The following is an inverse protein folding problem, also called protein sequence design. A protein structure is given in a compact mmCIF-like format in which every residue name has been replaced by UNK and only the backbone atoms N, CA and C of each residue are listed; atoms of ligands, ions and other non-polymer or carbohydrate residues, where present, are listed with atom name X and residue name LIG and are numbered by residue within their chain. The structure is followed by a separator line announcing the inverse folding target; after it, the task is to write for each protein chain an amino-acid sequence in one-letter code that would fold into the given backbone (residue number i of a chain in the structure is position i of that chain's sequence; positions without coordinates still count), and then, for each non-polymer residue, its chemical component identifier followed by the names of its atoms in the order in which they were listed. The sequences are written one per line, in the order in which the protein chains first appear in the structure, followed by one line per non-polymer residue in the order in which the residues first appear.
data_IF_258437457671
#
_entry.id   IF_258437457671
#
_cell.length_a   1.000
_cell.length_b   1.000
_cell.length_c   1.000
_cell.angle_alpha   90.00
_cell.angle_beta   90.00
_cell.angle_gamma   90.00
#
_symmetry.space_group_name_H-M   'P 1'
#
loop_
_entity.id
_entity.type
_entity.pdbx_description
1 polymer ?
#
# COMPACT_ATOMS: atom_id res chain seq x y z
N UNK A 1 -47.09 30.98 50.71
CA UNK A 1 -47.17 30.18 49.37
C UNK A 1 -46.03 29.61 48.54
N UNK A 2 -45.58 28.82 49.47
CA UNK A 2 -45.79 27.55 49.95
C UNK A 2 -46.81 26.64 49.66
N UNK A 3 -46.71 25.22 49.21
CA UNK A 3 -45.73 24.07 50.04
C UNK A 3 -44.42 23.62 48.92
N UNK A 4 -43.51 23.15 49.21
CA UNK A 4 -42.71 22.41 50.03
C UNK A 4 -43.00 21.03 50.29
N UNK A 5 -42.26 20.55 50.78
CA UNK A 5 -42.15 19.34 51.22
C UNK A 5 -41.33 17.94 50.06
N UNK A 6 -39.70 17.43 50.59
CA UNK A 6 -39.33 16.77 51.92
C UNK A 6 -40.32 15.41 52.14
N UNK A 7 -39.08 14.07 52.97
CA UNK A 7 -38.54 13.88 52.63
C UNK A 7 -38.39 12.34 52.57
N UNK A 8 -37.70 10.99 52.95
CA UNK A 8 -36.54 10.79 52.97
C UNK A 8 -35.52 9.35 52.20
N UNK A 9 -34.47 8.78 53.00
CA UNK A 9 -34.16 7.89 52.83
C UNK A 9 -34.46 6.54 53.85
N UNK A 10 -34.35 5.76 54.14
CA UNK A 10 -33.55 5.24 55.11
C UNK A 10 -32.35 3.67 54.53
N UNK A 11 -32.37 2.77 55.46
CA UNK A 11 -31.06 2.28 55.12
C UNK A 11 -30.55 0.77 55.49
N UNK A 12 -29.76 0.04 54.61
CA UNK A 12 -29.04 -0.86 55.26
C UNK A 12 -29.72 -2.79 54.91
N UNK A 13 -29.40 -2.99 54.33
CA UNK A 13 -28.83 -4.86 54.44
C UNK A 13 -29.55 -5.96 55.34
N UNK A 14 -28.94 -6.90 54.80
CA UNK A 14 -28.07 -7.63 54.27
C UNK A 14 -28.04 -8.75 53.76
N UNK A 15 -27.53 -9.36 52.92
CA UNK A 15 -27.05 -10.77 52.52
C UNK A 15 -27.65 -11.64 51.28
N UNK A 16 -26.69 -11.90 50.76
CA UNK A 16 -27.46 -13.06 49.37
C UNK A 16 -26.58 -13.26 48.32
N UNK A 17 -25.61 -14.29 48.37
CA UNK A 17 -24.08 -14.50 47.85
C UNK A 17 -24.79 -15.70 46.45
N UNK A 18 -23.69 -15.10 45.76
CA UNK A 18 -23.35 -16.65 44.47
C UNK A 18 -22.11 -15.95 43.59
N UNK A 19 -21.26 -16.15 43.81
CA UNK A 19 -20.07 -15.95 42.88
C UNK A 19 -19.40 -17.24 42.35
N UNK A 20 -18.83 -17.29 40.80
CA UNK A 20 -18.39 -18.26 40.41
C UNK A 20 -16.95 -18.10 40.21
N UNK A 21 -15.95 -18.89 39.82
CA UNK A 21 -14.57 -18.67 40.63
C UNK A 21 -13.59 -17.65 40.06
N UNK A 22 -12.98 -16.78 41.05
CA UNK A 22 -11.55 -16.17 40.51
C UNK A 22 -10.45 -17.84 40.71
N UNK A 23 -9.67 -17.48 38.95
CA UNK A 23 -8.21 -18.33 38.56
C UNK A 23 -7.18 -18.00 39.65
N UNK A 24 -6.47 -18.56 40.88
CA UNK A 24 -6.10 -18.20 41.79
C UNK A 24 -4.48 -18.90 41.06
N UNK A 25 -3.53 -17.82 40.62
CA UNK A 25 -2.10 -18.16 40.42
C UNK A 25 -1.34 -17.94 41.27
N UNK A 26 -1.16 -19.49 41.96
CA UNK A 26 0.02 -19.53 42.95
C UNK A 26 1.41 -19.25 42.46
N UNK A 27 1.75 -17.55 42.95
CA UNK A 27 3.33 -17.61 43.20
C UNK A 27 3.84 -18.85 44.02
N UNK A 28 4.77 -19.81 43.28
CA UNK A 28 5.60 -20.54 44.18
C UNK A 28 7.04 -20.07 43.64
N UNK A 29 7.62 -19.72 44.88
CA UNK A 29 9.11 -18.47 45.16
C UNK A 29 9.62 -19.96 45.32
N UNK A 30 10.71 -20.64 44.98
CA UNK A 30 11.93 -21.52 44.79
C UNK A 30 13.28 -20.61 44.23
N UNK A 31 13.94 -20.22 45.73
CA UNK A 31 15.30 -19.93 45.48
C UNK A 31 16.18 -20.88 44.30
N UNK A 32 17.17 -20.62 43.86
CA UNK A 32 18.25 -21.67 43.72
C UNK A 32 19.11 -20.77 42.24
N UNK A 33 20.42 -20.34 42.59
CA UNK A 33 21.72 -20.82 41.71
C UNK A 33 21.28 -21.24 40.24
N UNK A 34 22.12 -19.57 40.40
CA UNK A 34 23.27 -19.68 39.07
C UNK A 34 23.40 -20.70 38.14
N UNK A 35 24.04 -20.24 36.69
CA UNK A 35 24.86 -20.86 35.53
C UNK A 35 23.97 -21.75 34.36
N UNK A 36 23.95 -20.90 32.99
CA UNK A 36 24.28 -21.25 31.77
C UNK A 36 23.24 -22.12 31.00
N UNK A 37 22.20 -21.38 30.81
CA UNK A 37 21.22 -22.70 29.86
C UNK A 37 21.71 -22.39 28.27
N UNK A 38 22.60 -24.01 28.07
CA UNK A 38 22.35 -24.60 26.60
C UNK A 38 21.30 -24.35 26.24
N UNK A 39 20.68 -24.25 24.81
CA UNK A 39 19.19 -24.51 24.41
C UNK A 39 19.47 -25.66 23.32
N UNK A 40 19.18 -27.43 23.89
CA UNK A 40 19.11 -28.09 22.75
C UNK A 40 17.77 -28.30 22.75
N UNK A 41 16.97 -28.60 21.01
CA UNK A 41 15.86 -29.36 20.81
C UNK A 41 15.33 -30.10 20.78
N UNK A 42 14.37 -30.60 22.21
CA UNK A 42 14.54 -31.97 22.08
C UNK A 42 12.83 -31.98 20.90
N UNK A 43 13.21 -32.38 19.82
CA UNK A 43 11.76 -32.96 19.34
C UNK A 43 10.68 -34.21 19.92
N UNK A 44 10.13 -33.59 20.47
CA UNK A 44 8.81 -34.55 21.01
C UNK A 44 7.75 -34.67 19.65
N UNK A 45 7.62 -35.48 19.40
CA UNK A 45 6.81 -36.29 18.50
C UNK A 45 5.36 -36.82 19.20
N UNK A 46 4.39 -36.22 19.01
CA UNK A 46 2.98 -36.39 19.71
C UNK A 46 2.04 -36.01 18.73
N UNK A 47 1.21 -37.22 18.33
CA UNK A 47 -0.36 -37.40 18.71
C UNK A 47 -0.73 -36.89 17.07
N UNK A 48 -1.17 -36.97 16.01
CA UNK A 48 -2.12 -37.15 15.00
C UNK A 48 -3.39 -36.80 15.88
N UNK A 49 -4.12 -35.57 15.69
CA UNK A 49 -5.54 -35.27 16.40
C UNK A 49 -6.16 -34.19 16.06
N UNK A 50 -7.19 -34.06 14.71
CA UNK A 50 -8.44 -33.54 14.05
C UNK A 50 -7.82 -32.25 14.39
N UNK A 51 -7.74 -31.39 12.99
CA UNK A 51 -8.26 -30.51 12.83
C UNK A 51 -8.20 -28.65 13.27
N UNK A 52 -7.38 -28.51 13.31
CA UNK A 52 -7.04 -26.56 13.66
C UNK A 52 -7.49 -25.93 12.42
N UNK A 53 -8.47 -25.40 12.02
CA UNK A 53 -9.15 -25.08 11.08
C UNK A 53 -8.44 -23.39 10.79
N UNK A 54 -7.90 -23.07 9.74
CA UNK A 54 -7.10 -21.94 9.26
C UNK A 54 -7.48 -20.36 9.96
N UNK A 55 -8.63 -20.53 10.44
CA UNK A 55 -8.69 -18.98 11.14
C UNK A 55 -8.32 -18.64 12.33
N UNK A 56 -7.75 -19.75 12.99
CA UNK A 56 -7.20 -19.76 14.37
C UNK A 56 -5.55 -19.36 14.38
N UNK A 57 -4.96 -20.16 13.18
CA UNK A 57 -3.71 -19.92 13.00
C UNK A 57 -3.53 -18.09 12.75
N UNK A 58 -4.58 -17.74 11.96
CA UNK A 58 -4.41 -16.48 11.38
C UNK A 58 -4.64 -15.34 12.90
N UNK A 59 -5.61 -15.81 13.71
CA UNK A 59 -5.99 -14.81 14.83
C UNK A 59 -4.42 -14.87 15.90
N UNK A 60 -3.52 -15.88 16.13
CA UNK A 60 -2.71 -15.97 16.77
C UNK A 60 -1.87 -14.82 16.55
N UNK A 61 -1.10 -15.16 14.89
CA UNK A 61 -0.21 -14.32 14.34
C UNK A 61 -0.66 -12.73 14.88
N UNK A 62 -1.97 -12.81 14.24
CA UNK A 62 -2.37 -10.82 14.30
C UNK A 62 -2.36 -10.29 15.51
N UNK A 63 -2.86 -11.02 16.72
CA UNK A 63 -2.52 -10.94 17.99
C UNK A 63 -0.78 -10.49 18.45
N UNK A 64 0.23 -11.11 18.15
CA UNK A 64 1.68 -10.84 17.87
C UNK A 64 1.36 -9.66 17.29
N UNK A 65 0.77 -8.84 16.39
CA UNK A 65 1.30 -7.99 15.95
C UNK A 65 0.95 -6.42 16.21
N UNK A 66 -0.71 -6.91 16.77
CA UNK A 66 -0.66 -5.73 17.60
C UNK A 66 -0.16 -5.45 19.45
N UNK A 67 0.40 -6.37 19.86
CA UNK A 67 0.96 -6.14 20.98
C UNK A 67 2.03 -5.35 21.10
N UNK A 68 2.93 -4.52 20.39
CA UNK A 68 3.98 -3.63 19.66
C UNK A 68 4.61 -3.06 21.23
N UNK A 69 4.82 -3.82 22.40
CA UNK A 69 5.24 -3.32 23.39
C UNK A 69 6.54 -4.13 24.06
N UNK A 70 6.76 -5.53 23.81
CA UNK A 70 7.73 -6.12 24.50
C UNK A 70 8.69 -7.33 23.76
N UNK A 71 9.18 -6.88 22.63
CA UNK A 71 9.91 -7.30 21.73
C UNK A 71 11.25 -6.06 21.46
N UNK A 72 12.15 -6.30 21.81
CA UNK A 72 13.45 -5.78 21.63
C UNK A 72 14.89 -6.64 21.38
N UNK A 73 14.62 -6.86 20.20
CA UNK A 73 15.55 -7.39 19.00
C UNK A 73 16.14 -6.62 17.88
N UNK A 74 17.38 -6.46 18.81
CA UNK A 74 18.52 -5.16 17.82
C UNK A 74 19.58 -6.17 16.90
N UNK A 75 18.62 -6.20 16.21
CA UNK A 75 19.82 -6.34 14.44
C UNK A 75 18.91 -6.62 13.03
N UNK A 76 19.23 -5.79 12.53
CA UNK A 76 18.21 -5.18 11.17
C UNK A 76 18.99 -6.33 10.21
N UNK A 77 19.53 -7.12 10.41
CA UNK A 77 20.10 -8.19 9.71
C UNK A 77 18.98 -9.49 9.67
N UNK A 78 18.62 -9.77 11.11
CA UNK A 78 17.53 -10.71 11.45
C UNK A 78 15.80 -10.10 10.65
N UNK A 79 15.61 -8.77 11.23
CA UNK A 79 14.32 -8.42 10.33
C UNK A 79 14.64 -8.36 8.93
N UNK A 80 15.18 -8.04 8.17
CA UNK A 80 15.58 -8.64 6.87
C UNK A 80 15.37 -9.75 5.99
N UNK A 81 16.06 -10.77 6.67
CA UNK A 81 15.60 -12.58 6.80
C UNK A 81 14.28 -12.46 7.35
N UNK A 82 13.49 -12.30 7.84
CA UNK A 82 12.44 -12.96 8.61
C UNK A 82 11.14 -12.00 7.29
N UNK A 83 11.21 -10.65 6.92
CA UNK A 83 10.46 -10.01 5.49
C UNK A 83 10.92 -10.70 4.51
N UNK A 84 11.70 -11.57 4.08
CA UNK A 84 12.42 -12.12 2.78
C UNK A 84 12.05 -13.57 2.97
N UNK A 85 11.70 -15.05 4.16
CA UNK A 85 11.28 -15.80 4.69
C UNK A 85 9.77 -16.16 3.89
N UNK A 86 9.39 -14.79 4.65
CA UNK A 86 8.34 -14.24 4.95
C UNK A 86 7.15 -14.24 3.23
N UNK A 87 8.22 -13.49 2.31
CA UNK A 87 7.87 -12.79 1.05
C UNK A 87 7.94 -14.30 0.26
N UNK A 88 9.11 -15.38 0.41
CA UNK A 88 8.97 -16.61 -0.17
C UNK A 88 7.89 -17.14 0.01
N UNK A 89 7.54 -17.72 1.43
CA UNK A 89 6.66 -18.32 1.63
C UNK A 89 5.15 -18.11 1.34
N UNK A 90 4.48 -16.83 1.53
CA UNK A 90 3.78 -16.20 0.76
C UNK A 90 3.45 -16.24 -0.43
N UNK A 91 4.45 -15.94 -0.90
CA UNK A 91 4.51 -15.85 -2.35
C UNK A 91 4.57 -16.91 -3.15
N UNK A 92 4.60 -18.45 -2.33
CA UNK A 92 4.65 -19.68 -2.83
C UNK A 92 3.00 -20.35 -2.45
N UNK A 93 2.44 -19.26 -1.82
CA UNK A 93 0.95 -20.09 -0.60
C UNK A 93 0.02 -19.20 -1.41
N UNK A 94 0.13 -18.22 -2.01
CA UNK A 94 -1.30 -17.12 -2.15
C UNK A 94 -1.75 -17.66 -4.06
N UNK A 95 -2.79 -17.75 -4.08
CA UNK A 95 -3.36 -17.36 -5.28
C UNK A 95 -2.79 -16.25 -6.06
N UNK A 96 -2.12 -16.24 -7.41
CA UNK A 96 -1.92 -14.86 -7.98
C UNK A 96 -2.78 -14.40 -8.68
N UNK A 97 -4.18 -14.92 -9.07
CA UNK A 97 -5.20 -14.57 -9.79
C UNK A 97 -6.42 -14.22 -8.74
N UNK A 98 -6.99 -13.29 -9.68
CA UNK A 98 -8.74 -12.98 -8.93
C UNK A 98 -9.43 -13.60 -9.43
N UNK A 99 -10.43 -13.65 -8.50
CA UNK A 99 -11.66 -14.36 -8.63
C UNK A 99 -12.28 -13.93 -9.71
N UNK A 100 -12.46 -12.73 -9.98
CA UNK A 100 -13.02 -11.61 -11.14
C UNK A 100 -11.85 -11.11 -12.31
N UNK A 101 -11.72 -11.58 -13.40
CA UNK A 101 -11.33 -10.72 -14.20
C UNK A 101 -10.94 -9.37 -14.94
N UNK A 102 -9.74 -9.01 -14.57
CA UNK A 102 -9.35 -7.13 -14.33
C UNK A 102 -10.23 -6.61 -16.25
N UNK A 103 -10.98 -5.85 -16.21
CA UNK A 103 -10.99 -4.84 -16.93
C UNK A 103 -10.79 -3.74 -17.57
N UNK A 104 -9.82 -3.71 -18.62
CA UNK A 104 -8.79 -2.90 -18.71
C UNK A 104 -8.85 -1.94 -20.07
N UNK A 105 -8.29 -0.81 -20.08
CA UNK A 105 -8.69 0.34 -21.27
C UNK A 105 -6.57 0.09 -21.25
N UNK A 106 -6.49 -0.36 -22.40
CA UNK A 106 -5.32 -0.56 -22.84
C UNK A 106 -4.90 0.20 -23.57
N UNK A 107 -3.80 1.68 -23.39
CA UNK A 107 -3.16 2.50 -24.24
C UNK A 107 -1.79 2.46 -25.33
N UNK A 108 -2.20 2.53 -26.00
CA UNK A 108 -1.43 2.20 -27.19
C UNK A 108 -0.39 3.18 -27.60
N UNK A 109 1.22 2.75 -28.00
CA UNK A 109 1.33 3.85 -28.93
C UNK A 109 2.30 2.95 -30.17
N UNK A 110 2.18 3.65 -30.87
CA UNK A 110 2.60 3.12 -32.08
C UNK A 110 2.31 1.63 -32.60
N UNK A 111 1.23 1.10 -32.15
CA UNK A 111 0.53 -0.42 -32.07
C UNK A 111 0.56 -1.14 -30.53
N UNK A 112 1.79 -0.43 -30.42
CA UNK A 112 2.01 -1.25 -29.34
C UNK A 112 1.75 -1.69 -27.52
N UNK A 113 1.15 -2.08 -27.05
CA UNK A 113 0.06 -1.60 -25.50
C UNK A 113 1.01 -1.58 -24.22
N UNK A 114 1.27 -0.11 -23.78
CA UNK A 114 2.23 0.80 -23.07
C UNK A 114 1.87 0.25 -21.70
N UNK A 115 0.34 0.85 -21.71
CA UNK A 115 -0.23 0.75 -20.11
C UNK A 115 -1.71 0.38 -20.05
N UNK A 116 -1.92 -0.31 -19.23
CA UNK A 116 -3.38 -0.62 -19.29
C UNK A 116 -3.85 -0.05 -18.04
N UNK A 117 -5.01 0.62 -17.98
CA UNK A 117 -5.93 1.46 -16.77
C UNK A 117 -7.22 0.01 -16.18
N UNK A 118 -6.74 -0.42 -15.31
CA UNK A 118 -7.82 -1.27 -14.92
C UNK A 118 -9.00 -0.73 -14.57
N UNK A 119 -10.28 -0.94 -14.96
CA UNK A 119 -11.27 -0.28 -14.61
C UNK A 119 -12.59 -0.99 -14.04
N UNK A 120 -11.96 -2.25 -13.95
CA UNK A 120 -13.57 -3.25 -13.50
C UNK A 120 -14.76 -2.75 -12.91
N UNK A 121 -15.48 -3.08 -12.78
CA UNK A 121 -16.86 -2.64 -12.34
C UNK A 121 -16.51 -3.03 -10.82
N UNK A 122 -17.27 -2.12 -9.74
CA UNK A 122 -17.09 -2.80 -8.78
C UNK A 122 -18.78 -3.32 -8.15
N UNK A 123 -17.77 -4.90 -7.69
CA UNK A 123 -18.89 -5.60 -7.20
C UNK A 123 -18.57 -6.28 -5.83
N UNK A 124 -19.34 -5.63 -4.86
CA UNK A 124 -19.23 -6.03 -3.44
C UNK A 124 -19.12 -7.30 -2.90
N UNK A 125 -19.49 -8.21 -3.95
CA UNK A 125 -19.52 -9.69 -3.65
C UNK A 125 -17.85 -10.13 -3.95
N UNK A 126 -17.49 -9.75 -5.20
CA UNK A 126 -15.85 -9.65 -5.25
C UNK A 126 -15.29 -8.24 -4.92
N UNK A 127 -15.42 -7.93 -3.89
CA UNK A 127 -14.79 -6.37 -3.27
C UNK A 127 -13.04 -6.39 -3.13
N UNK A 128 -12.51 -7.56 -2.67
CA UNK A 128 -11.16 -7.43 -2.70
C UNK A 128 -10.62 -7.78 -3.85
N UNK A 129 -11.21 -8.32 -4.91
CA UNK A 129 -10.81 -7.98 -6.45
C UNK A 129 -10.99 -6.25 -7.19
N UNK A 130 -12.16 -6.01 -7.02
CA UNK A 130 -12.69 -4.87 -7.57
C UNK A 130 -12.68 -3.53 -7.28
N UNK A 131 -12.14 -3.12 -6.04
CA UNK A 131 -12.11 -1.84 -5.01
C UNK A 131 -11.03 -0.98 -5.42
N UNK A 132 -10.41 -0.89 -6.31
CA UNK A 132 -9.64 0.00 -7.00
C UNK A 132 -9.14 0.01 -8.33
N UNK A 133 -9.06 1.56 -8.60
CA UNK A 133 -8.24 1.93 -10.14
C UNK A 133 -7.01 1.90 -10.04
N UNK A 134 -6.47 1.41 -10.85
CA UNK A 134 -4.90 1.24 -11.18
C UNK A 134 -4.10 0.85 -12.28
N UNK A 135 -3.01 1.21 -12.47
CA UNK A 135 -2.32 1.22 -13.66
C UNK A 135 -1.39 0.24 -13.78
N UNK A 136 -1.51 -0.56 -15.19
CA UNK A 136 -0.18 -1.51 -15.43
C UNK A 136 0.41 -0.69 -15.77
N UNK A 137 1.90 -1.13 -16.22
CA UNK A 137 2.62 -0.78 -16.81
C UNK A 137 3.46 -2.00 -17.62
N UNK A 138 3.12 -2.28 -18.84
CA UNK A 138 3.45 -3.05 -19.62
C UNK A 138 4.85 -3.05 -20.63
N UNK A 139 5.42 -4.35 -20.60
CA UNK A 139 7.17 -4.64 -21.49
C UNK A 139 7.07 -4.05 -22.67
N UNK A 140 8.37 -4.07 -23.49
CA UNK A 140 8.48 -3.62 -24.40
C UNK A 140 9.10 -5.24 -25.88
N UNK A 141 9.66 -6.24 -24.66
CA UNK A 141 9.80 -7.50 -24.96
C UNK A 141 9.15 -8.85 -25.11
N UNK A 142 7.57 -8.50 -24.57
CA UNK A 142 6.44 -9.53 -24.14
C UNK A 142 5.07 -9.11 -24.27
N UNK A 143 5.00 -7.44 -24.10
CA UNK A 143 3.71 -7.26 -24.31
C UNK A 143 2.77 -7.66 -22.91
N UNK A 144 3.61 -8.42 -21.66
CA UNK A 144 2.81 -8.50 -20.52
C UNK A 144 2.82 -7.92 -19.68
N UNK A 145 1.93 -7.51 -18.75
CA UNK A 145 2.09 -6.28 -17.90
C UNK A 145 3.85 -6.74 -16.72
N UNK A 146 4.37 -5.85 -16.24
CA UNK A 146 5.36 -5.66 -15.24
C UNK A 146 4.73 -5.10 -14.12
N UNK A 147 3.98 -5.53 -13.75
CA UNK A 147 3.10 -4.71 -12.43
C UNK A 147 2.29 -5.56 -12.28
N UNK A 148 2.25 -5.37 -10.41
CA UNK A 148 1.03 -6.90 -10.23
C UNK A 148 -0.74 -6.29 -10.07
N UNK A 149 -1.69 -7.46 -10.66
CA UNK A 149 -2.74 -6.68 -10.57
C UNK A 149 -3.76 -7.43 -9.18
N UNK A 150 -4.73 -7.42 -9.28
CA UNK A 150 -5.56 -8.27 -8.07
C UNK A 150 -5.14 -9.20 -7.76
N UNK A 151 -5.26 -9.69 -6.65
CA UNK A 151 -4.61 -11.17 -5.81
C UNK A 151 -3.79 -11.05 -5.67
N UNK A 152 -2.76 -12.25 -5.22
CA UNK A 152 -1.42 -12.21 -4.96
C UNK A 152 -0.55 -11.64 -3.83
N UNK A 153 0.25 -11.71 -3.72
CA UNK A 153 1.23 -11.17 -2.08
C UNK A 153 1.03 -9.78 -2.06
N UNK A 154 0.44 -9.14 -0.79
CA UNK A 154 -0.58 -7.86 -0.84
C UNK A 154 -1.49 -7.34 -1.55
N UNK A 155 -2.49 -8.10 -1.65
CA UNK A 155 -3.42 -7.68 -2.39
C UNK A 155 -4.18 -6.67 -2.35
N UNK A 156 -4.10 -5.74 -2.13
CA UNK A 156 -4.24 -4.54 -1.60
C UNK A 156 -3.62 -3.17 -2.66
N UNK A 157 -2.09 -4.13 -3.27
CA UNK A 157 -1.01 -3.41 -4.00
C UNK A 157 -1.06 -3.29 -5.31
N UNK A 158 -1.16 -2.64 -6.07
CA UNK A 158 -1.47 -3.66 -7.90
C UNK A 158 -0.88 -1.93 -8.28
N UNK A 159 -0.46 -2.27 -9.89
CA UNK A 159 -0.63 -1.23 -10.84
C UNK A 159 0.59 -0.21 -10.23
N UNK A 160 0.18 1.11 -10.58
CA UNK A 160 0.86 2.19 -9.67
C UNK A 160 -0.77 2.20 -9.46
N UNK A 161 -0.79 2.48 -8.49
CA UNK A 161 -2.13 2.74 -7.21
C UNK A 161 -1.83 4.43 -6.66
N UNK A 162 -3.19 4.82 -6.06
CA UNK A 162 -2.85 5.98 -4.91
C UNK A 162 -4.09 5.93 -4.05
N UNK A 163 -4.04 6.26 -3.19
CA UNK A 163 -4.73 5.96 -1.30
C UNK A 163 -3.52 6.15 -0.29
N UNK A 164 -4.73 6.49 0.75
CA UNK A 164 -3.92 6.58 2.10
C UNK A 164 -4.52 5.84 2.97
N UNK A 165 -4.02 5.46 4.09
CA UNK A 165 -4.30 4.54 5.22
C UNK A 165 -5.10 5.30 5.89
N UNK A 166 -5.33 6.51 6.07
CA UNK A 166 -6.14 7.59 6.79
C UNK A 166 -6.76 8.18 6.11
N UNK A 167 -7.81 8.40 5.57
CA UNK A 167 -8.68 9.69 4.60
C UNK A 167 -9.71 9.88 5.45
N UNK A 168 -9.62 11.12 6.45
CA UNK A 168 -10.71 11.61 7.33
C UNK A 168 -11.81 12.26 6.75
N UNK A 169 -12.70 12.02 7.30
CA UNK A 169 -14.39 12.80 6.27
C UNK A 169 -14.80 12.96 7.63
N UNK A 170 -15.85 14.24 8.08
CA UNK A 170 -16.61 14.25 8.96
C UNK A 170 -16.35 13.47 10.45
N UNK A 171 -15.10 13.54 10.99
CA UNK A 171 -14.79 12.63 12.01
C UNK A 171 -14.72 10.88 11.88
N UNK A 172 -15.37 10.59 10.74
CA UNK A 172 -14.91 9.00 9.92
C UNK A 172 -13.40 9.07 9.58
N UNK A 173 -12.90 7.67 9.66
CA UNK A 173 -11.53 7.48 8.64
C UNK A 173 -12.00 6.13 7.75
N UNK A 174 -11.29 6.64 6.35
CA UNK A 174 -11.50 5.00 6.14
C UNK A 174 -10.00 5.12 5.27
N UNK A 175 -9.65 3.77 5.17
CA UNK A 175 -8.39 3.28 5.08
C UNK A 175 -8.57 2.99 3.10
N UNK A 176 -8.59 3.96 3.13
CA UNK A 176 -7.81 4.37 1.22
C UNK A 176 -7.21 3.20 0.97
N UNK A 177 -5.94 2.65 1.47
CA UNK A 177 -4.49 2.45 0.75
C UNK A 177 -5.25 0.96 0.68
N UNK A 178 -5.77 0.51 2.00
CA UNK A 178 -5.87 -1.37 2.34
C UNK A 178 -7.70 -1.77 1.42
N UNK A 179 -8.70 0.04 0.92
CA UNK A 179 -10.04 -0.85 0.76
C UNK A 179 -10.63 -1.88 1.43
N UNK A 180 -10.92 -1.39 3.00
CA UNK A 180 -11.49 -2.43 3.70
C UNK A 180 -13.34 -2.30 3.40
N UNK A 181 -13.33 -0.75 3.85
CA UNK A 181 -15.17 -0.33 4.18
C UNK A 181 -15.32 0.77 3.31
N UNK A 182 -14.53 1.16 1.95
CA UNK A 182 -14.23 2.16 1.02
C UNK A 182 -13.60 1.61 -0.29
N UNK A 183 -13.99 2.13 -1.33
CA UNK A 183 -13.53 1.60 -2.56
C UNK A 183 -13.41 3.04 -3.71
N UNK A 184 -12.55 2.90 -4.70
CA UNK A 184 -12.18 3.66 -6.11
C UNK A 184 -12.94 3.02 -7.12
N UNK A 185 -13.99 4.22 -7.83
CA UNK A 185 -14.50 3.26 -8.60
C UNK A 185 -14.23 4.06 -10.28
N UNK A 186 -14.80 3.38 -11.48
CA UNK A 186 -14.55 4.01 -12.65
C UNK A 186 -16.00 5.06 -12.69
N UNK A 187 -15.75 6.54 -12.50
CA UNK A 187 -16.78 7.43 -12.58
C UNK A 187 -17.01 7.61 -14.31
N UNK A 188 -15.95 7.12 -15.75
CA UNK A 188 -16.26 7.42 -17.02
C UNK A 188 -15.43 7.67 -17.90
N UNK A 189 -14.91 8.02 -19.02
CA UNK A 189 -14.06 8.58 -19.66
C UNK A 189 -14.47 10.15 -19.72
N UNK A 190 -13.50 10.63 -19.95
CA UNK A 190 -13.33 12.51 -20.16
C UNK A 190 -12.60 12.82 -21.46
N UNK A 191 -12.20 11.85 -22.09
CA UNK A 191 -11.72 11.83 -23.67
C UNK A 191 -11.83 10.19 -24.20
N UNK A 192 -12.14 10.01 -25.38
CA UNK A 192 -12.00 8.18 -25.40
C UNK A 192 -10.79 7.73 -25.48
N UNK A 193 -10.80 6.16 -24.58
CA UNK A 193 -9.71 5.84 -24.42
C UNK A 193 -8.80 4.87 -25.73
N UNK A 194 -7.66 4.87 -25.88
CA UNK A 194 -6.71 4.49 -27.05
C UNK A 194 -6.60 5.25 -28.40
N UNK A 195 -7.44 6.64 -28.23
CA UNK A 195 -7.79 7.05 -29.43
C UNK A 195 -6.60 8.06 -29.91
N UNK A 196 -5.75 8.14 -28.50
CA UNK A 196 -4.98 8.95 -28.72
C UNK A 196 -3.65 8.70 -28.01
N UNK A 197 -2.41 8.75 -27.56
CA UNK A 197 -1.44 8.37 -26.54
C UNK A 197 -1.87 9.01 -24.79
N UNK A 198 -3.14 9.26 -24.76
CA UNK A 198 -3.70 9.58 -23.61
C UNK A 198 -4.62 9.37 -23.09
N UNK A 199 -5.03 8.81 -21.96
CA UNK A 199 -6.50 8.82 -21.11
C UNK A 199 -6.55 9.72 -20.18
N UNK A 200 -8.10 10.03 -20.40
CA UNK A 200 -8.19 10.78 -19.06
C UNK A 200 -10.13 10.37 -18.91
N UNK A 201 -10.27 10.05 -17.02
CA UNK A 201 -11.29 9.78 -17.12
C UNK A 201 -11.41 10.20 -15.59
N UNK A 202 -12.75 9.78 -14.62
CA UNK A 202 -13.06 9.78 -13.53
C UNK A 202 -12.41 8.84 -12.73
N UNK A 203 -12.15 9.11 -11.47
CA UNK A 203 -12.18 8.33 -10.15
C UNK A 203 -13.43 8.39 -9.28
N UNK A 204 -14.27 7.79 -8.77
CA UNK A 204 -15.06 8.01 -7.69
C UNK A 204 -14.68 7.22 -6.25
N UNK A 205 -14.32 7.88 -5.01
CA UNK A 205 -13.93 7.42 -4.06
C UNK A 205 -15.21 7.06 -2.78
N UNK A 206 -15.40 6.33 -2.90
CA UNK A 206 -16.69 5.74 -2.34
C UNK A 206 -16.63 4.78 -0.94
N UNK A 207 -17.58 5.10 -0.17
CA UNK A 207 -17.59 4.84 1.47
C UNK A 207 -18.08 3.13 1.32
N UNK A 208 -18.79 2.61 1.88
CA UNK A 208 -19.10 0.73 1.88
C UNK A 208 -20.94 1.05 1.78
N UNK A 209 -21.11 2.17 1.74
CA UNK A 209 -22.87 2.41 1.19
C UNK A 209 -23.05 3.23 -0.29
N UNK A 210 -21.68 3.63 -0.80
CA UNK A 210 -21.48 3.91 -2.11
C UNK A 210 -21.60 5.56 -2.14
N UNK A 211 -21.38 6.22 -1.13
CA UNK A 211 -21.55 7.92 -0.86
C UNK A 211 -19.87 7.77 -1.53
N UNK A 212 -19.76 9.35 -2.21
CA UNK A 212 -18.78 9.77 -2.75
C UNK A 212 -18.39 10.97 -2.21
N UNK A 213 -16.73 10.68 -1.40
CA UNK A 213 -16.49 11.68 -0.20
C UNK A 213 -15.19 12.37 -1.56
N UNK A 214 -14.58 11.72 -2.08
CA UNK A 214 -13.69 11.89 -3.18
C UNK A 214 -14.03 12.24 -4.72
N UNK A 215 -13.74 13.04 -5.26
CA UNK A 215 -14.08 12.64 -7.26
C UNK A 215 -12.66 13.17 -7.66
N UNK A 216 -11.61 12.47 -7.72
CA UNK A 216 -10.72 12.16 -8.92
C UNK A 216 -10.55 12.48 -10.30
N UNK A 217 -9.89 13.67 -10.80
CA UNK A 217 -10.14 13.63 -12.14
C UNK A 217 -8.51 12.93 -12.10
N UNK A 218 -8.31 11.93 -13.01
CA UNK A 218 -6.70 11.78 -13.49
C UNK A 218 -6.36 11.64 -15.16
N UNK A 219 -5.43 11.49 -15.33
CA UNK A 219 -4.76 11.91 -16.71
C UNK A 219 -3.48 11.03 -16.95
N UNK A 220 -3.19 10.41 -17.89
CA UNK A 220 -2.26 10.21 -18.03
C UNK A 220 -2.02 10.21 -19.35
N UNK A 221 -0.81 10.50 -20.20
CA UNK A 221 0.20 10.78 -21.34
C UNK A 221 1.22 9.91 -21.30
N UNK A 222 1.35 9.12 -22.60
CA UNK A 222 2.45 8.29 -22.83
C UNK A 222 3.17 9.48 -24.20
N UNK A 223 4.69 8.74 -23.74
CA UNK A 223 5.25 9.82 -24.86
C UNK A 223 7.05 8.74 -24.51
N UNK A 224 7.60 8.51 -26.00
CA UNK A 224 8.74 8.22 -25.73
C UNK A 224 9.94 9.04 -24.91
N UNK A 225 11.01 8.51 -24.26
CA UNK A 225 11.81 9.39 -23.41
C UNK A 225 13.46 9.05 -24.37
N UNK A 226 14.07 9.88 -24.47
CA UNK A 226 15.66 9.64 -24.55
C UNK A 226 15.87 7.75 -23.87
N UNK A 227 16.90 7.22 -24.46
CA UNK A 227 17.75 6.15 -24.35
C UNK A 227 16.43 4.75 -24.69
N UNK A 228 15.55 5.13 -25.53
CA UNK A 228 14.77 4.15 -26.06
C UNK A 228 13.35 3.84 -24.67
N UNK A 229 12.97 4.76 -23.35
CA UNK A 229 12.81 4.41 -22.16
C UNK A 229 10.89 4.61 -22.73
N UNK A 230 9.95 3.74 -22.43
CA UNK A 230 8.84 4.35 -22.17
C UNK A 230 8.61 5.27 -21.47
N UNK A 231 7.60 6.46 -21.11
CA UNK A 231 7.17 7.10 -20.15
C UNK A 231 5.78 7.49 -20.32
N UNK A 232 5.25 8.05 -19.18
CA UNK A 232 3.91 8.57 -19.27
C UNK A 232 4.10 9.91 -17.79
N UNK A 233 3.21 10.93 -18.60
CA UNK A 233 3.11 11.93 -17.63
C UNK A 233 1.54 11.60 -17.02
N UNK A 234 1.86 11.17 -15.37
CA UNK A 234 0.16 11.20 -14.49
C UNK A 234 0.18 12.34 -14.05
N UNK A 235 -1.11 13.45 -14.56
CA UNK A 235 -1.94 14.30 -13.80
C UNK A 235 -2.77 13.80 -12.86
N UNK A 236 -3.12 14.29 -11.82
CA UNK A 236 -4.51 13.98 -10.83
C UNK A 236 -4.72 14.85 -10.14
N UNK A 237 -6.11 14.89 -9.96
CA UNK A 237 -6.90 16.40 -8.95
C UNK A 237 -8.04 15.42 -8.49
N UNK A 238 -7.96 15.41 -6.91
CA UNK A 238 -8.42 14.72 -5.78
C UNK A 238 -9.39 16.61 -5.90
N UNK A 239 -10.38 15.82 -5.56
CA UNK A 239 -11.33 17.14 -5.20
C UNK A 239 -12.43 16.21 -3.98
N UNK A 240 -12.40 17.20 -2.89
CA UNK A 240 -13.15 16.55 -2.21
C UNK A 240 -14.89 17.14 -2.50
N UNK A 241 -15.81 16.16 -2.08
CA UNK A 241 -16.95 16.69 -2.61
C UNK A 241 -17.98 17.59 -1.82
N UNK A 242 -18.40 17.57 -0.54
CA UNK A 242 -18.85 18.39 0.50
C UNK A 242 -18.49 19.17 1.21
N UNK A 243 -18.02 18.22 1.94
CA UNK A 243 -16.70 18.45 3.39
C UNK A 243 -15.28 18.46 3.00
N UNK A 244 -14.75 18.47 4.20
CA UNK A 244 -12.90 18.58 3.96
C UNK A 244 -13.38 17.11 3.91
N UNK A 245 -11.63 16.79 3.53
CA UNK A 245 -11.09 15.49 4.06
C UNK A 245 -9.75 15.83 3.83
N UNK A 246 -8.98 14.99 4.78
CA UNK A 246 -7.55 14.67 5.80
C UNK A 246 -6.73 13.73 5.15
N UNK A 247 -5.85 13.85 4.29
CA UNK A 247 -5.04 12.53 3.67
C UNK A 247 -3.80 12.22 5.02
N UNK A 248 -3.50 10.93 5.38
CA UNK A 248 -2.66 10.98 6.47
C UNK A 248 -2.07 9.38 6.17
N UNK A 249 -0.86 9.18 6.85
CA UNK A 249 -0.80 7.45 7.24
C UNK A 249 0.90 7.63 7.11
N UNK A 250 1.78 6.60 6.35
CA UNK A 250 3.07 6.48 6.66
C UNK A 250 3.24 6.47 5.39
N UNK A 251 5.05 6.44 4.96
CA UNK A 251 6.14 6.21 4.16
C UNK A 251 5.77 4.76 3.61
N UNK A 252 4.60 3.78 4.00
CA UNK A 252 4.65 2.68 3.10
C UNK A 252 2.86 2.28 3.18
N UNK A 253 2.20 3.25 3.10
CA UNK A 253 0.86 3.25 3.46
C UNK A 253 -0.18 4.67 2.65
N UNK A 254 0.51 5.49 2.12
CA UNK A 254 0.06 6.67 1.68
C UNK A 254 1.36 7.20 0.16
N UNK A 255 -0.03 7.88 -0.45
CA UNK A 255 0.28 8.50 -1.22
C UNK A 255 0.48 8.13 -2.67
N UNK A 256 1.31 8.23 -4.11
CA UNK A 256 1.33 7.88 -5.08
C UNK A 256 2.49 5.99 -5.53
N UNK A 257 1.97 5.26 -5.34
CA UNK A 257 2.80 4.21 -5.03
C UNK A 257 3.06 3.03 -6.74
N UNK A 258 4.04 2.53 -6.85
CA UNK A 258 4.29 1.10 -7.85
C UNK A 258 4.34 -0.41 -7.13
N UNK A 259 3.71 -1.30 -7.48
CA UNK A 259 3.74 -2.43 -6.96
C UNK A 259 4.06 -3.69 -8.66
N UNK A 260 5.54 -3.62 -8.96
CA UNK A 260 5.62 -4.53 -9.73
C UNK A 260 5.44 -5.99 -9.22
N UNK A 261 5.69 -6.79 -10.85
CA UNK A 261 5.18 -8.07 -10.92
C UNK A 261 5.18 -9.19 -9.67
N UNK A 262 4.37 -9.72 -9.63
CA UNK A 262 3.79 -10.75 -8.23
C UNK A 262 5.02 -11.19 -7.70
N UNK A 263 5.68 -12.02 -8.59
CA UNK A 263 7.03 -12.74 -8.53
C UNK A 263 8.08 -11.82 -8.03
N UNK A 264 8.24 -10.80 -7.87
CA UNK A 264 9.66 -10.10 -7.34
C UNK A 264 9.57 -9.82 -5.69
N UNK A 265 8.45 -10.50 -5.70
CA UNK A 265 8.07 -10.83 -3.69
C UNK A 265 8.86 -12.12 -3.45
N UNK A 266 8.53 -13.24 -4.82
CA UNK A 266 10.01 -14.72 -4.40
C UNK A 266 11.51 -14.40 -4.75
N UNK A 267 11.92 -13.14 -4.82
CA UNK A 267 13.11 -13.02 -5.31
C UNK A 267 13.70 -11.50 -5.06
N UNK A 268 13.26 -11.10 -4.14
CA UNK A 268 13.51 -9.62 -3.21
C UNK A 268 15.43 -9.36 -3.23
N UNK A 269 16.13 -9.93 -3.09
CA UNK A 269 17.38 -10.21 -3.44
C UNK A 269 17.80 -9.48 -4.85
N UNK A 270 17.08 -9.56 -6.24
CA UNK A 270 17.06 -9.01 -7.25
C UNK A 270 17.38 -7.35 -6.93
N UNK A 271 16.09 -7.24 -6.62
CA UNK A 271 15.63 -5.42 -5.93
C UNK A 271 16.50 -4.61 -5.81
N UNK A 272 17.04 -3.82 -6.25
CA UNK A 272 18.15 -2.62 -6.29
C UNK A 272 17.20 -1.36 -5.79
N UNK A 273 17.99 -0.25 -5.27
CA UNK A 273 16.99 1.10 -5.62
C UNK A 273 18.09 2.11 -6.12
N UNK A 274 17.82 3.06 -7.28
CA UNK A 274 18.81 4.10 -7.65
C UNK A 274 18.43 5.54 -6.96
N UNK A 275 19.45 6.35 -6.35
CA UNK A 275 18.18 7.29 -5.50
C UNK A 275 19.18 8.56 -5.86
N UNK A 276 19.21 9.34 -5.80
CA UNK A 276 19.91 10.96 -6.10
C UNK A 276 20.49 11.29 -5.24
N UNK A 277 21.59 11.77 -4.96
CA UNK A 277 22.71 11.74 -4.89
C UNK A 277 22.89 12.62 -3.27
N UNK A 278 21.66 13.14 -3.22
CA UNK A 278 21.42 14.20 -1.66
C UNK A 278 20.52 13.11 -0.72
N UNK A 279 20.15 11.84 -1.40
CA UNK A 279 19.00 10.90 -0.78
C UNK A 279 19.53 10.30 0.51
N UNK A 280 18.44 10.99 1.38
CA UNK A 280 18.67 10.37 3.14
C UNK A 280 18.00 8.95 3.33
N UNK A 281 18.78 7.83 3.17
CA UNK A 281 18.28 6.45 3.62
C UNK A 281 18.09 6.28 4.54
N UNK A 282 17.02 6.14 5.48
CA UNK A 282 16.72 5.47 6.49
C UNK A 282 16.42 4.17 7.22
N UNK A 283 15.90 4.12 8.30
CA UNK A 283 15.30 2.54 8.74
C UNK A 283 14.15 2.36 8.32
N UNK A 284 13.94 1.06 8.66
CA UNK A 284 12.66 0.45 7.78
C UNK A 284 12.27 0.84 6.29
N UNK A 285 13.65 0.76 5.41
CA UNK A 285 12.88 1.45 3.55
C UNK A 285 13.03 2.43 3.43
N UNK A 286 12.95 3.98 4.03
CA UNK A 286 12.24 4.98 3.97
C UNK A 286 13.43 5.87 3.61
N UNK A 287 12.81 6.71 2.52
CA UNK A 287 14.19 7.80 2.20
C UNK A 287 13.38 9.03 1.90
N UNK A 288 14.46 10.19 2.73
CA UNK A 288 14.21 11.76 2.63
C UNK A 288 14.55 12.10 1.51
N UNK A 289 14.35 13.00 1.05
CA UNK A 289 15.09 14.71 0.57
C UNK A 289 15.25 13.79 -0.88
N UNK A 290 14.56 12.88 -1.57
CA UNK A 290 14.36 12.21 -2.74
C UNK A 290 12.96 12.69 -3.73
N UNK A 291 13.25 13.43 -4.80
CA UNK A 291 11.77 13.78 -5.40
C UNK A 291 11.47 12.59 -6.73
N UNK A 292 12.60 12.04 -6.59
CA UNK A 292 12.65 10.52 -7.17
C UNK A 292 13.13 9.18 -7.13
N UNK A 293 12.92 8.08 -7.60
CA UNK A 293 13.72 6.79 -7.22
C UNK A 293 13.39 6.04 -8.40
N UNK A 294 14.18 5.17 -8.69
CA UNK A 294 14.22 4.54 -9.60
C UNK A 294 14.63 3.18 -8.77
N UNK A 295 13.67 2.32 -9.51
CA UNK A 295 14.09 0.40 -8.81
C UNK A 295 14.54 -0.46 -10.06
N UNK A 296 15.37 -1.33 -9.47
CA UNK A 296 15.80 -2.12 -10.56
C UNK A 296 15.45 -3.92 -10.26
N UNK A 297 14.83 -4.40 -11.07
CA UNK A 297 14.31 -5.88 -10.83
C UNK A 297 14.15 -6.52 -12.05
N UNK A 298 14.29 -7.75 -11.43
CA UNK A 298 14.34 -9.22 -12.39
C UNK A 298 12.78 -9.42 -12.64
N UNK A 299 12.09 -9.29 -13.92
CA UNK A 299 10.58 -9.61 -13.95
C UNK A 299 11.08 -10.71 -14.92
N UNK A 300 10.15 -12.00 -15.40
CA UNK A 300 10.61 -12.41 -16.53
C UNK A 300 11.57 -13.53 -17.02
N UNK A 301 12.88 -13.28 -16.16
CA UNK A 301 13.91 -12.93 -16.46
C UNK A 301 14.54 -11.92 -17.32
N UNK A 302 14.19 -11.35 -17.39
CA UNK A 302 14.42 -9.97 -18.14
C UNK A 302 14.90 -8.44 -16.81
N UNK A 303 15.94 -7.81 -16.84
CA UNK A 303 16.17 -6.92 -15.87
C UNK A 303 15.82 -6.00 -16.44
N UNK A 304 14.56 -5.11 -15.76
CA UNK A 304 13.83 -4.08 -15.98
C UNK A 304 14.46 -2.61 -14.79
N UNK A 305 14.09 -1.70 -15.59
CA UNK A 305 14.36 -0.33 -14.48
C UNK A 305 12.75 0.23 -14.06
N UNK A 306 12.35 0.84 -13.22
CA UNK A 306 11.38 1.61 -13.25
C UNK A 306 11.48 2.68 -12.37
N UNK A 307 11.70 3.97 -13.16
CA UNK A 307 11.74 5.33 -12.20
C UNK A 307 10.80 6.26 -11.78
N UNK A 308 10.38 6.62 -10.21
CA UNK A 308 9.14 7.23 -10.69
C UNK A 308 9.76 8.61 -10.11
N UNK A 309 9.30 9.79 -10.26
CA UNK A 309 9.61 11.21 -10.36
C UNK A 309 8.12 11.71 -9.82
N UNK A 310 8.52 12.72 -9.15
CA UNK A 310 7.49 13.68 -8.46
C UNK A 310 7.56 14.94 -8.77
N UNK A 311 6.89 15.86 -9.41
CA UNK A 311 7.20 16.84 -9.78
C UNK A 311 7.13 17.81 -8.08
N UNK A 312 8.51 18.97 -8.58
CA UNK A 312 8.63 20.13 -7.69
C UNK A 312 7.22 21.03 -7.16
N UNK A 313 6.53 20.65 -7.77
CA UNK A 313 5.00 21.97 -7.43
C UNK A 313 3.79 21.08 -7.09
N UNK A 314 4.24 20.23 -6.57
CA UNK A 314 3.35 19.13 -5.82
C UNK A 314 3.27 19.95 -4.54
N UNK A 315 2.42 19.99 -3.56
CA UNK A 315 2.25 20.44 -2.24
C UNK A 315 2.32 19.30 -1.01
N UNK A 316 3.26 19.40 -0.50
CA UNK A 316 3.00 18.13 0.72
C UNK A 316 4.76 17.79 0.68
N UNK A 317 5.38 18.49 -0.30
CA UNK A 317 7.01 17.94 -0.22
C UNK A 317 7.61 18.17 0.79
N UNK A 318 7.34 19.08 1.71
CA UNK A 318 8.08 19.59 2.90
C UNK A 318 8.08 18.43 3.89
N UNK A 319 6.99 17.37 3.61
CA UNK A 319 6.98 16.05 4.16
C UNK A 319 6.53 14.77 3.42
N UNK A 320 7.61 14.91 2.11
CA UNK A 320 7.76 13.54 1.50
C UNK A 320 8.68 12.94 1.53
N UNK A 321 8.72 11.58 1.49
CA UNK A 321 9.15 10.44 1.72
C UNK A 321 9.24 9.08 0.35
N UNK A 322 10.13 8.88 -0.24
CA UNK A 322 10.18 7.46 -0.53
C UNK A 322 9.70 6.35 0.14
N UNK A 323 9.08 5.42 0.15
CA UNK A 323 8.91 3.83 1.08
C UNK A 323 9.57 3.13 -0.78
N UNK A 324 10.74 2.22 -0.28
CA UNK A 324 11.57 1.25 -0.86
C UNK A 324 11.67 -0.05 -0.70
N UNK A 325 10.24 -0.56 -0.93
CA UNK A 325 10.73 -2.37 -0.43
C UNK A 325 11.08 -3.42 -1.43
N UNK A 326 11.85 -3.88 -1.33
CA UNK A 326 13.00 -4.86 -1.71
C UNK A 326 12.04 -5.91 -2.54
N UNK A 327 10.91 -6.09 -2.31
CA UNK A 327 9.40 -7.43 -2.35
C UNK A 327 8.71 -6.66 -3.68
N UNK A 328 9.31 -5.28 -4.18
CA UNK A 328 9.00 -4.52 -5.58
C UNK A 328 7.59 -3.77 -4.80
N UNK A 329 7.55 -3.06 -3.78
CA UNK A 329 6.80 -1.84 -3.82
C UNK A 329 7.37 -0.73 -3.37
N UNK A 330 7.51 0.41 -4.47
CA UNK A 330 7.97 1.96 -3.97
C UNK A 330 7.39 2.97 -4.35
N UNK A 331 7.40 3.90 -4.54
CA UNK A 331 6.70 4.72 -4.29
C UNK A 331 6.71 6.25 -3.79
N UNK A 332 5.90 7.47 -3.76
CA UNK A 332 5.98 8.72 -3.09
C UNK A 332 5.20 8.66 -1.88
N UNK A 333 5.18 9.11 -0.92
CA UNK A 333 4.46 9.20 0.29
C UNK A 333 4.13 10.79 0.49
N UNK A 334 3.15 11.26 0.55
CA UNK A 334 3.29 12.85 1.48
C UNK A 334 1.74 12.87 1.71
N UNK A 335 1.17 13.85 2.68
CA UNK A 335 0.15 14.05 3.21
C UNK A 335 -0.64 15.98 2.54
N UNK A 336 -2.02 15.49 2.97
CA UNK A 336 -2.74 16.82 2.13
C UNK A 336 -3.95 16.68 2.34
N UNK A 337 -4.66 18.22 2.53
CA UNK A 337 -5.99 18.70 3.07
C UNK A 337 -6.59 19.03 2.45
N UNK A 338 -8.00 18.37 1.80
CA UNK A 338 -8.80 18.95 0.86
C UNK A 338 -9.88 19.47 0.98
N UNK A 339 -10.12 20.76 0.22
CA UNK A 339 -11.51 21.72 1.02
C UNK A 339 -12.34 21.18 -0.70
N UNK A 340 -13.21 21.65 -0.33
CA UNK A 340 -14.59 21.71 -1.24
C UNK A 340 -14.26 23.13 -1.99
N UNK A 341 -14.16 22.86 -3.29
CA UNK A 341 -13.64 24.28 -4.02
C UNK A 341 -12.01 24.20 -4.51
N UNK A 342 -11.09 23.63 -3.48
CA UNK A 342 -9.95 23.57 -3.24
C UNK A 342 -9.29 22.32 -3.46
N UNK A 343 -8.87 21.72 -4.75
CA UNK A 343 -8.35 20.28 -5.16
C UNK A 343 -7.10 20.60 -4.91
N UNK A 344 -6.74 18.99 -4.36
CA UNK A 344 -5.14 18.83 -4.53
C UNK A 344 -5.29 17.90 -5.98
N UNK A 345 -3.65 18.51 -6.25
CA UNK A 345 -3.27 18.51 -7.89
C UNK A 345 -1.80 18.07 -7.38
N UNK A 346 -1.82 17.17 -8.51
CA UNK A 346 -0.28 15.86 -8.18
C UNK A 346 0.09 16.08 -9.85
N UNK A 347 0.88 16.34 -9.84
CA UNK A 347 2.17 15.38 -11.08
C UNK A 347 3.32 14.62 -10.47
N UNK A 348 3.27 13.62 -11.55
CA UNK A 348 4.11 12.42 -11.71
C UNK A 348 4.77 11.85 -13.02
N UNK A 349 5.84 11.93 -13.39
CA UNK A 349 6.27 11.15 -14.38
C UNK A 349 6.95 9.96 -14.20
N UNK A 350 6.54 8.89 -14.77
CA UNK A 350 6.63 7.29 -14.67
C UNK A 350 7.42 6.91 -16.01
N UNK A 351 8.50 6.55 -15.64
CA UNK A 351 9.41 6.11 -17.08
C UNK A 351 10.21 4.94 -16.49
N UNK A 352 9.77 3.56 -17.55
CA UNK A 352 10.29 2.50 -17.70
C UNK A 352 11.07 2.14 -18.77
N UNK A 353 12.00 0.63 -18.66
CA UNK A 353 12.56 0.58 -19.67
C UNK A 353 13.39 -0.97 -19.13
N UNK A 354 13.95 -1.71 -20.39
CA UNK A 354 14.47 -3.02 -20.09
C UNK A 354 15.97 -2.74 -20.26
N UNK A 355 16.91 -3.61 -19.36
CA UNK A 355 18.30 -2.82 -18.71
C UNK A 355 18.11 -2.72 -17.14
N UNK A 356 19.00 -1.63 -16.97
CA UNK A 356 19.51 -0.75 -15.63
C UNK A 356 19.63 0.77 -16.02
N UNK A 357 19.17 1.75 -15.23
CA UNK A 357 19.32 2.81 -15.04
C UNK A 357 20.47 3.24 -14.01
N UNK A 358 21.25 4.11 -14.40
CA UNK A 358 22.42 4.51 -13.19
C UNK A 358 21.60 5.88 -12.68
N UNK A 359 22.30 6.72 -11.56
CA UNK A 359 21.77 7.71 -10.96
C UNK A 359 21.77 9.32 -12.02
N UNK A 360 23.10 9.01 -13.30
CA UNK A 360 23.14 10.00 -14.12
C UNK A 360 22.25 10.19 -15.15
N UNK A 361 22.04 9.23 -15.45
CA UNK A 361 20.57 8.48 -16.07
C UNK A 361 19.14 9.21 -15.83
N UNK A 362 19.25 8.53 -14.11
CA UNK A 362 17.92 9.29 -13.34
C UNK A 362 17.76 10.41 -13.16
N UNK A 363 18.90 10.98 -12.81
CA UNK A 363 18.81 12.18 -12.51
C UNK A 363 18.69 13.21 -14.10
N UNK A 364 19.25 12.69 -14.74
CA UNK A 364 19.39 14.00 -15.92
C UNK A 364 17.71 13.57 -16.66
N UNK A 365 16.87 12.51 -16.58
CA UNK A 365 15.27 12.56 -17.23
C UNK A 365 14.20 13.30 -16.10
N UNK A 366 14.71 13.31 -14.65
CA UNK A 366 14.39 14.21 -13.90
C UNK A 366 14.55 15.76 -14.06
N UNK A 367 15.95 16.27 -14.66
CA UNK A 367 15.88 18.11 -15.11
C UNK A 367 14.96 17.75 -16.62
N UNK A 368 14.86 17.01 -16.87
CA UNK A 368 14.10 16.49 -18.49
C UNK A 368 12.87 16.96 -17.88
N UNK A 369 12.33 16.40 -16.71
CA UNK A 369 11.02 16.55 -16.48
C UNK A 369 10.45 17.82 -15.73
N UNK A 370 11.37 18.41 -15.00
CA UNK A 370 11.20 19.66 -14.11
C UNK A 370 11.62 20.77 -14.87
N UNK A 371 12.11 20.91 -16.37
CA UNK A 371 12.29 21.98 -16.72
C UNK A 371 11.08 22.29 -18.14
N UNK A 372 10.44 21.16 -18.21
CA UNK A 372 9.53 21.16 -19.20
C UNK A 372 8.37 21.71 -19.19
N UNK A 373 8.13 22.40 -18.12
CA UNK A 373 7.12 23.62 -17.13
C UNK A 373 6.27 24.91 -17.92
#
# INVERSE_FOLDING_TARGET
MDCSHDAAQPSVGPAGVFDPPVCAVRRVFRAGLAGRKTVGFLVSHCGIGKGIGPCRLRLALCRLWQDHSLIRFGDFRVRKLAVTLYGIAHGFLIKESAAVPEQRAELHVEGEPWLGTVATPYNPAAHPDTCKVFTHLYSAYDGLPITKGAGGFDSHQRGLHIGWRSTEVDGQVFDTWHMTDCSQRHGGWLAEPGTVAAHSFIVEWCDASGGIFIREFRSLLCRHARYGARMFDLQSRLSAVDRPVTLRGDPHHAGVQIRLANEVCRRPWSTRFVLPGNAQRRRNDIVYDALWACCLADIRGKRHAILHMAHPANPGLEHMAYGIRAYGRFGAFFEADLKPGSPLRMRFRILWTEGELDAGECEAHYREYTSSV
#
